data_IF_007561291431
#
_entry.id   IF_007561291431
#
_cell.length_a   1.000
_cell.length_b   1.000
_cell.length_c   1.000
_cell.angle_alpha   90.00
_cell.angle_beta   90.00
_cell.angle_gamma   90.00
#
_symmetry.space_group_name_H-M   'P 1'
#
loop_
_entity.id
_entity.type
_entity.pdbx_description
1 polymer ?
#
# COMPACT_ATOMS: atom_id res chain seq x y z
N UNK A 1 -13.33 -7.99 -4.89
CA UNK A 1 -12.97 -7.60 -6.17
C UNK A 1 -11.61 -6.83 -6.40
N UNK A 2 -10.28 -7.56 -7.16
CA UNK A 2 -9.17 -7.23 -7.26
C UNK A 2 -9.10 -6.03 -8.44
N UNK A 3 -8.32 -5.00 -8.04
CA UNK A 3 -8.05 -4.36 -8.99
C UNK A 3 -6.57 -3.97 -9.48
N UNK A 4 -6.33 -3.80 -10.69
CA UNK A 4 -4.77 -3.12 -11.00
C UNK A 4 -4.73 -2.09 -10.10
N UNK A 5 -3.06 -1.55 -10.20
CA UNK A 5 -2.78 0.00 -9.51
C UNK A 5 -3.18 0.93 -10.65
N UNK A 6 -3.06 0.60 -11.90
CA UNK A 6 -3.43 1.66 -12.84
C UNK A 6 -5.09 1.66 -13.08
N UNK A 7 -5.63 0.66 -12.56
CA UNK A 7 -7.18 1.32 -12.71
C UNK A 7 -7.67 2.11 -11.26
N UNK A 8 -6.75 2.46 -10.52
CA UNK A 8 -6.80 2.47 -9.07
C UNK A 8 -6.45 3.99 -9.33
N UNK A 9 -5.00 4.55 -9.81
CA UNK A 9 -4.41 5.38 -9.85
C UNK A 9 -4.94 6.27 -10.84
N UNK A 10 -5.21 5.87 -12.24
CA UNK A 10 -5.21 6.69 -13.23
C UNK A 10 -6.29 7.40 -13.31
N UNK A 11 -6.83 8.25 -11.98
CA UNK A 11 -8.13 8.99 -11.74
C UNK A 11 -8.06 9.91 -13.75
N UNK A 12 -9.54 10.78 -13.22
CA UNK A 12 -9.94 11.96 -14.48
C UNK A 12 -8.68 13.13 -14.48
N UNK A 13 -8.46 13.36 -12.95
CA UNK A 13 -7.35 14.33 -12.85
C UNK A 13 -5.83 14.01 -12.95
N UNK A 14 -5.67 12.82 -12.99
CA UNK A 14 -4.11 12.03 -13.37
C UNK A 14 -4.32 11.98 -14.94
N UNK A 15 -4.94 11.66 -15.40
CA UNK A 15 -5.19 11.44 -16.53
C UNK A 15 -5.34 13.31 -17.72
N UNK A 16 -6.03 13.97 -16.98
CA UNK A 16 -5.43 16.26 -17.33
C UNK A 16 -4.04 16.47 -17.19
N UNK A 17 -3.57 15.73 -16.03
CA UNK A 17 -1.91 16.28 -15.85
C UNK A 17 -1.12 15.63 -16.52
N UNK A 18 -1.20 14.26 -17.00
CA UNK A 18 -0.62 13.37 -17.96
C UNK A 18 -0.87 14.14 -19.43
N UNK A 19 -1.92 14.43 -19.97
CA UNK A 19 -2.13 15.11 -21.36
C UNK A 19 -1.11 16.56 -21.35
N UNK A 20 -1.54 17.55 -20.20
CA UNK A 20 -0.94 18.47 -19.85
C UNK A 20 0.60 18.72 -20.37
N UNK A 21 1.08 17.49 -19.31
CA UNK A 21 2.47 17.08 -19.69
C UNK A 21 2.77 16.75 -21.01
N UNK A 22 1.86 16.24 -21.89
CA UNK A 22 1.86 15.46 -23.49
C UNK A 22 2.57 13.93 -23.03
N UNK A 23 2.39 13.45 -22.18
CA UNK A 23 2.33 11.95 -21.46
C UNK A 23 1.53 10.85 -21.58
N UNK A 24 0.18 11.73 -21.90
CA UNK A 24 -1.18 10.60 -21.83
C UNK A 24 -0.76 9.81 -23.35
N UNK A 25 -0.46 9.86 -23.67
CA UNK A 25 0.26 8.28 -25.23
C UNK A 25 0.79 7.24 -24.07
N UNK A 26 1.58 7.71 -23.33
CA UNK A 26 2.16 6.57 -22.77
C UNK A 26 1.73 5.84 -21.69
N UNK A 27 0.32 6.55 -21.81
CA UNK A 27 -0.34 5.46 -20.54
C UNK A 27 -2.19 4.89 -20.81
N UNK A 28 -2.32 5.55 -22.34
CA UNK A 28 -3.56 6.04 -22.82
C UNK A 28 -4.35 4.17 -22.68
N UNK A 29 -3.27 3.14 -23.29
CA UNK A 29 -3.64 2.26 -23.10
C UNK A 29 -2.73 1.07 -22.59
N UNK A 30 -2.72 1.36 -21.49
CA UNK A 30 -1.65 0.47 -20.65
C UNK A 30 -2.76 -0.58 -19.93
N UNK A 31 -2.43 -1.40 -20.78
CA UNK A 31 -2.87 -3.12 -20.35
C UNK A 31 -2.63 -4.22 -19.27
N UNK A 32 -1.12 -3.32 -18.94
CA UNK A 32 -0.32 -4.65 -18.18
C UNK A 32 -0.41 -4.47 -16.92
N UNK A 33 -1.54 -3.75 -16.32
CA UNK A 33 -1.70 -3.78 -14.59
C UNK A 33 -1.75 -5.10 -14.16
N UNK A 34 -1.57 -5.54 -13.58
CA UNK A 34 -1.72 -6.82 -12.56
C UNK A 34 -2.92 -6.27 -11.89
N UNK A 35 -3.78 -7.07 -11.39
CA UNK A 35 -5.05 -7.64 -10.44
C UNK A 35 -4.31 -7.83 -9.29
N UNK A 36 -4.09 -7.09 -8.57
CA UNK A 36 -3.47 -7.80 -7.29
C UNK A 36 -4.66 -8.29 -6.55
N UNK A 37 -4.56 -10.06 -6.16
CA UNK A 37 -5.53 -10.46 -5.18
C UNK A 37 -4.26 -11.54 -4.11
N UNK A 38 -3.17 -12.23 -4.62
CA UNK A 38 -2.69 -12.24 -3.67
C UNK A 38 -1.31 -12.22 -3.74
N UNK A 39 -0.65 -12.24 -2.35
CA UNK A 39 1.39 -12.37 -3.12
C UNK A 39 1.75 -13.89 -3.98
N UNK A 40 2.74 -13.27 -4.67
CA UNK A 40 3.43 -14.51 -5.57
C UNK A 40 4.72 -14.48 -3.99
N UNK A 41 5.00 -15.39 -5.12
CA UNK A 41 6.65 -16.42 -3.98
C UNK A 41 6.99 -15.73 -3.73
N UNK A 42 7.73 -14.55 -5.06
CA UNK A 42 8.88 -13.37 -5.44
C UNK A 42 8.30 -12.22 -4.04
N UNK A 43 7.16 -11.88 -4.20
CA UNK A 43 6.68 -11.19 -3.30
C UNK A 43 7.00 -11.39 -2.11
N UNK A 44 6.43 -13.04 -1.27
CA UNK A 44 7.04 -12.75 -0.56
C UNK A 44 8.42 -13.41 0.18
N UNK A 45 8.94 -13.63 -0.78
CA UNK A 45 10.37 -13.84 -0.92
C UNK A 45 11.31 -12.39 0.14
N UNK A 46 10.97 -11.32 -0.76
CA UNK A 46 11.23 -9.97 -0.73
C UNK A 46 10.73 -9.65 0.81
N UNK A 47 9.24 -9.65 1.10
CA UNK A 47 8.82 -9.07 2.71
C UNK A 47 9.49 -10.08 3.60
N UNK A 48 9.66 -11.05 3.16
CA UNK A 48 10.24 -12.10 4.71
C UNK A 48 11.68 -11.26 4.77
N UNK A 49 12.58 -10.83 4.14
CA UNK A 49 13.67 -10.41 4.48
C UNK A 49 13.84 -9.04 4.87
N UNK A 50 12.68 -8.26 5.14
CA UNK A 50 12.15 -6.71 5.22
C UNK A 50 12.40 -6.60 6.80
N UNK A 51 13.51 -6.01 7.10
CA UNK A 51 13.41 -4.88 8.52
C UNK A 51 12.38 -3.97 8.83
N UNK A 52 11.86 -3.48 7.99
CA UNK A 52 10.71 -1.96 7.74
C UNK A 52 9.91 -1.90 7.07
N UNK A 53 8.85 -1.32 7.27
CA UNK A 53 8.09 -0.77 5.86
C UNK A 53 7.05 0.30 6.54
N UNK A 54 6.58 0.99 5.65
CA UNK A 54 5.83 2.01 5.60
C UNK A 54 3.95 1.48 5.39
N UNK A 55 3.38 2.45 6.41
CA UNK A 55 1.81 1.99 6.39
C UNK A 55 1.16 3.45 6.54
N UNK A 56 0.58 3.53 5.59
CA UNK A 56 -0.41 4.17 4.78
C UNK A 56 -1.57 4.25 5.55
N UNK A 57 -1.91 5.20 6.26
CA UNK A 57 -4.13 5.10 6.69
C UNK A 57 -4.64 6.50 6.39
N UNK A 58 -5.42 6.40 6.69
CA UNK A 58 -6.37 7.94 6.37
C UNK A 58 -7.53 8.09 7.85
N UNK A 59 -7.64 9.22 8.19
CA UNK A 59 -8.51 9.12 9.73
C UNK A 59 -9.89 9.38 9.83
N UNK A 60 -10.47 9.22 10.74
CA UNK A 60 -11.94 9.24 10.59
C UNK A 60 -12.55 10.74 9.61
N UNK A 61 -11.47 11.53 9.96
CA UNK A 61 -11.87 13.00 9.24
C UNK A 61 -11.34 13.09 7.60
N UNK A 62 -10.58 11.86 7.19
CA UNK A 62 -10.13 12.06 5.90
C UNK A 62 -8.25 12.96 5.62
N UNK A 63 -7.81 13.29 6.67
CA UNK A 63 -6.37 13.20 6.75
C UNK A 63 -5.22 11.87 6.54
N UNK A 64 -4.50 11.90 5.37
CA UNK A 64 -3.90 11.01 5.24
C UNK A 64 -2.49 10.65 6.28
N UNK A 65 -2.09 9.40 6.33
CA UNK A 65 -0.75 9.14 7.52
C UNK A 65 -0.16 8.28 7.07
N UNK A 66 1.35 8.56 6.98
CA UNK A 66 1.75 7.84 6.74
C UNK A 66 3.32 7.30 7.59
N UNK A 67 3.41 6.08 8.31
CA UNK A 67 4.49 5.23 9.46
C UNK A 67 4.88 4.84 8.87
N UNK A 68 6.41 4.88 9.43
CA UNK A 68 7.45 3.86 9.47
C UNK A 68 7.39 2.86 10.72
N UNK A 69 7.27 1.70 9.86
CA UNK A 69 7.31 0.71 11.09
C UNK A 69 8.39 -0.22 10.78
N UNK A 70 9.13 -0.66 11.98
CA UNK A 70 10.38 -1.62 12.13
C UNK A 70 10.78 -2.51 12.71
N UNK A 71 11.97 -3.19 13.09
CA UNK A 71 11.70 -4.62 13.68
C UNK A 71 13.07 -5.49 13.10
N UNK A 72 12.99 -6.63 13.94
CA UNK A 72 13.85 -7.66 13.34
C UNK A 72 13.73 -8.15 11.73
N UNK A 73 14.39 -8.66 10.82
CA UNK A 73 14.41 -8.53 9.61
C UNK A 73 13.32 -9.69 9.78
N UNK A 74 12.38 -10.11 8.76
CA UNK A 74 11.30 -11.04 9.00
C UNK A 74 10.48 -10.76 10.12
N UNK A 75 10.50 -9.62 10.35
CA UNK A 75 9.21 -9.19 11.15
C UNK A 75 7.54 -9.13 11.00
N UNK A 76 7.58 -8.60 9.86
CA UNK A 76 5.88 -8.67 8.93
C UNK A 76 5.92 -10.44 8.44
N UNK A 77 5.01 -10.85 8.96
CA UNK A 77 4.92 -12.35 8.52
C UNK A 77 3.90 -12.05 7.49
N UNK A 78 4.26 -13.01 6.53
CA UNK A 78 2.92 -13.50 6.01
C UNK A 78 2.37 -14.68 6.15
N UNK A 79 1.00 -14.96 7.01
CA UNK A 79 -0.24 -15.62 7.42
C UNK A 79 -0.60 -16.53 6.40
N UNK A 80 -1.21 -15.85 4.88
CA UNK A 80 -1.31 -16.72 3.87
C UNK A 80 -1.09 -16.09 2.87
N UNK A 81 -1.37 -16.50 1.68
CA UNK A 81 -1.03 -15.20 0.63
C UNK A 81 -2.00 -14.03 -0.14
N UNK A 82 -2.94 -14.08 0.96
CA UNK A 82 -3.58 -13.09 0.60
C UNK A 82 -3.81 -12.22 2.56
N UNK A 83 -2.63 -12.38 3.73
CA UNK A 83 -2.95 -11.56 4.68
C UNK A 83 -1.36 -11.66 5.03
N UNK A 84 -1.37 -10.04 5.49
CA UNK A 84 0.06 -9.42 6.02
C UNK A 84 -0.22 -9.62 7.79
N UNK A 85 1.02 -9.93 8.73
CA UNK A 85 0.39 -9.46 10.13
C UNK A 85 1.84 -9.12 10.67
N UNK A 86 2.19 -7.95 11.54
CA UNK A 86 3.11 -7.56 12.58
C UNK A 86 3.00 -7.54 13.86
N UNK A 87 3.44 -8.04 15.01
CA UNK A 87 3.73 -7.23 16.50
C UNK A 87 3.40 -5.70 16.19
N UNK A 88 2.69 -5.48 17.00
CA UNK A 88 2.26 -3.66 17.28
C UNK A 88 3.04 -3.52 18.30
N UNK A 89 4.55 -3.19 18.21
CA UNK A 89 5.11 -2.96 18.96
C UNK A 89 4.76 -0.76 19.20
N UNK A 90 4.88 -0.77 20.87
CA UNK A 90 4.64 0.37 21.61
C UNK A 90 4.42 1.46 20.77
N UNK A 91 6.10 2.06 20.56
CA UNK A 91 6.92 2.69 19.94
C UNK A 91 6.62 4.27 20.82
N UNK A 92 6.04 5.45 19.94
CA UNK A 92 5.87 6.45 20.45
C UNK A 92 4.55 6.62 21.47
N UNK A 93 3.60 5.71 21.87
CA UNK A 93 2.65 5.50 21.96
C UNK A 93 1.45 6.60 21.58
N UNK A 94 1.37 7.24 20.41
CA UNK A 94 0.70 7.97 19.69
C UNK A 94 -0.37 7.24 19.19
N UNK A 95 -0.21 5.95 18.85
CA UNK A 95 -1.30 5.21 18.51
C UNK A 95 -2.24 5.96 16.91
N UNK A 96 -1.75 6.50 15.99
CA UNK A 96 -2.31 7.08 15.00
C UNK A 96 -2.63 6.52 14.08
N UNK A 97 -2.05 5.27 13.86
CA UNK A 97 -2.03 4.15 12.59
C UNK A 97 -3.41 3.44 13.18
N UNK A 98 -2.94 2.94 14.43
CA UNK A 98 -4.22 2.01 15.19
C UNK A 98 -5.93 3.23 15.12
N UNK A 99 -5.72 4.11 16.04
CA UNK A 99 -7.02 5.07 15.84
C UNK A 99 -7.65 5.02 14.43
N UNK A 100 -6.76 4.98 13.28
CA UNK A 100 -7.23 5.65 11.92
C UNK A 100 -7.78 4.19 11.31
N UNK A 101 -6.95 3.00 12.05
CA UNK A 101 -7.46 1.50 10.95
C UNK A 101 -8.48 1.22 11.76
N UNK A 102 -8.91 1.24 13.34
CA UNK A 102 -10.06 1.32 13.54
C UNK A 102 -11.32 2.06 13.42
N UNK A 103 -11.29 3.45 12.30
CA UNK A 103 -12.17 3.95 11.88
C UNK A 103 -12.48 4.22 10.00
N UNK A 104 -11.16 3.29 10.12
CA UNK A 104 -11.29 3.11 8.12
C UNK A 104 -10.02 2.06 8.09
N UNK A 105 -10.61 0.66 7.81
CA UNK A 105 -9.58 -0.45 7.26
C UNK A 105 -9.99 -0.82 5.78
#
# INVERSE_FOLDING_TARGET
MAYGFMDIALTPSVRDAQAEMRADHLWSDFKGSRQFDRFTDQEAAFIAERDSFYIASVSETGWPYVQHRGGPPGFLKMLDDTTLAFADYRGNRQYISTGNLQAND
#
